data_IF_363045097857
#
_entry.id   IF_363045097857
#
_cell.length_a   1.000
_cell.length_b   1.000
_cell.length_c   1.000
_cell.angle_alpha   90.00
_cell.angle_beta   90.00
_cell.angle_gamma   90.00
#
_symmetry.space_group_name_H-M   'P 1'
#
loop_
_entity.id
_entity.type
_entity.pdbx_description
1 polymer ?
#
# COMPACT_ATOMS: atom_id res chain seq x y z
N UNK A 1 -8.56 17.28 12.44
CA UNK A 1 -7.53 15.87 12.74
C UNK A 1 -8.11 14.73 13.50
N UNK A 2 -9.07 14.63 14.87
CA UNK A 2 -9.40 13.40 15.47
C UNK A 2 -10.37 12.41 14.18
N UNK A 3 -11.31 13.05 13.18
CA UNK A 3 -11.71 12.51 12.29
C UNK A 3 -11.51 11.65 11.67
N UNK A 4 -10.31 12.42 11.27
CA UNK A 4 -9.59 11.81 9.63
C UNK A 4 -8.48 10.42 10.63
N UNK A 5 -8.07 10.84 12.37
CA UNK A 5 -7.67 9.56 12.98
C UNK A 5 -8.04 8.27 13.04
N UNK A 6 -9.60 8.25 13.16
CA UNK A 6 -10.81 7.52 13.21
C UNK A 6 -10.49 6.50 12.08
N UNK A 7 -10.75 7.22 11.02
CA UNK A 7 -10.45 6.89 9.83
C UNK A 7 -9.34 5.80 9.56
N UNK A 8 -8.24 7.04 9.69
CA UNK A 8 -6.93 5.54 9.78
C UNK A 8 -6.47 4.91 10.41
N UNK A 9 -7.23 4.78 11.87
CA UNK A 9 -7.50 3.97 12.68
C UNK A 9 -8.34 2.60 12.28
N UNK A 10 -9.37 3.15 11.50
CA UNK A 10 -9.71 2.11 11.15
C UNK A 10 -9.14 1.49 10.12
N UNK A 11 -8.97 2.15 8.83
CA UNK A 11 -8.15 1.49 7.83
C UNK A 11 -6.82 0.53 7.73
N UNK A 12 -5.85 1.19 9.11
CA UNK A 12 -4.57 0.18 9.21
C UNK A 12 -5.08 -0.71 10.05
N UNK A 13 -6.14 -0.74 10.89
CA UNK A 13 -6.56 -2.35 11.36
C UNK A 13 -7.59 -2.91 10.86
N UNK A 14 -7.99 -2.87 9.73
CA UNK A 14 -8.63 -3.42 8.88
C UNK A 14 -7.20 -4.08 7.70
N UNK A 15 -6.24 -3.22 7.57
CA UNK A 15 -5.71 -3.54 6.66
C UNK A 15 -4.66 -4.81 7.51
N UNK A 16 -4.42 -4.43 8.66
CA UNK A 16 -3.36 -5.50 9.48
C UNK A 16 -3.92 -6.85 9.11
N UNK A 17 -5.52 -6.97 9.91
CA UNK A 17 -6.41 -8.22 9.40
C UNK A 17 -6.31 -8.79 8.19
N UNK A 18 -6.40 -7.66 7.12
CA UNK A 18 -6.48 -8.22 5.60
C UNK A 18 -4.87 -9.02 5.48
N UNK A 19 -3.67 -8.15 5.94
CA UNK A 19 -2.48 -9.13 5.76
C UNK A 19 -2.18 -10.76 6.37
N UNK A 20 -2.77 -10.67 7.89
CA UNK A 20 -2.71 -11.77 8.09
C UNK A 20 -3.45 -13.12 7.53
N UNK A 21 -4.63 -12.45 6.64
CA UNK A 21 -5.29 -13.25 5.91
C UNK A 21 -4.98 -14.14 4.83
N UNK A 22 -3.74 -12.99 4.07
CA UNK A 22 -3.16 -13.15 3.18
C UNK A 22 -2.32 -13.90 3.25
N UNK A 23 -1.51 -13.51 4.14
CA UNK A 23 0.11 -14.42 4.76
C UNK A 23 -0.22 -15.66 4.81
N UNK A 24 -1.73 -16.08 5.73
CA UNK A 24 -2.28 -17.71 5.83
C UNK A 24 -2.75 -18.44 4.37
N UNK A 25 -2.99 -17.37 3.45
CA UNK A 25 -3.67 -17.90 2.22
C UNK A 25 -2.18 -18.26 1.37
N UNK A 26 -1.10 -17.67 1.86
CA UNK A 26 0.53 -17.75 1.23
C UNK A 26 1.51 -18.90 1.71
N UNK A 27 1.00 -19.63 2.98
CA UNK A 27 1.70 -20.73 3.97
C UNK A 27 1.48 -21.77 3.18
N UNK A 28 0.40 -22.44 2.92
CA UNK A 28 0.36 -23.47 1.65
C UNK A 28 1.27 -23.52 0.44
N UNK A 29 1.12 -22.40 -0.20
CA UNK A 29 1.89 -22.18 -1.13
C UNK A 29 3.05 -22.18 -1.37
N UNK A 30 3.80 -21.10 -0.29
CA UNK A 30 5.50 -21.62 -0.02
C UNK A 30 5.49 -23.29 0.35
N UNK A 31 4.76 -23.29 1.07
CA UNK A 31 5.49 -25.17 1.68
C UNK A 31 5.41 -26.09 0.79
N UNK A 32 4.28 -25.77 -0.34
CA UNK A 32 4.21 -26.90 -1.42
C UNK A 32 4.41 -26.48 -2.76
N UNK A 33 5.13 -25.22 -2.47
CA UNK A 33 6.22 -25.06 -4.28
C UNK A 33 6.25 -25.76 -5.14
N UNK A 34 6.74 -25.43 -6.71
CA UNK A 34 7.21 -26.73 -7.40
C UNK A 34 8.17 -26.50 -7.53
N UNK A 35 9.37 -25.85 -7.35
CA UNK A 35 9.80 -25.23 -7.70
C UNK A 35 10.82 -23.84 -6.50
N UNK A 36 12.26 -24.32 -6.53
CA UNK A 36 13.22 -22.85 -5.98
C UNK A 36 12.44 -21.28 -6.44
N UNK A 37 12.39 -21.03 -7.43
CA UNK A 37 11.63 -19.86 -7.95
C UNK A 37 10.61 -19.48 -7.28
N UNK A 38 9.57 -20.40 -7.60
CA UNK A 38 8.15 -20.03 -7.07
C UNK A 38 8.06 -20.12 -5.45
N UNK A 39 8.59 -21.04 -4.55
CA UNK A 39 9.04 -20.85 -3.54
C UNK A 39 9.77 -18.91 -2.92
N UNK A 40 11.03 -18.93 -3.67
CA UNK A 40 11.22 -17.53 -3.23
C UNK A 40 10.66 -16.46 -3.59
N UNK A 41 9.81 -16.55 -4.69
CA UNK A 41 8.41 -15.37 -4.94
C UNK A 41 7.83 -15.53 -4.41
N UNK A 42 6.97 -16.16 -3.52
CA UNK A 42 6.45 -16.15 -2.39
C UNK A 42 6.90 -16.04 -1.01
N UNK A 43 7.73 -16.03 -1.08
CA UNK A 43 8.38 -16.47 0.42
C UNK A 43 9.02 -14.79 0.72
N UNK A 44 8.81 -14.02 -0.48
CA UNK A 44 10.10 -12.59 -0.72
C UNK A 44 8.40 -12.01 -0.01
N UNK A 45 7.35 -11.76 -1.21
CA UNK A 45 6.12 -11.13 -0.94
C UNK A 45 5.86 -11.74 0.89
N UNK A 46 5.57 -12.63 1.36
CA UNK A 46 5.64 -12.86 2.65
C UNK A 46 6.17 -12.28 3.54
N UNK A 47 7.59 -12.33 3.41
CA UNK A 47 8.58 -11.25 4.55
C UNK A 47 8.16 -9.83 4.37
N UNK A 48 7.84 -9.06 2.72
CA UNK A 48 7.63 -7.25 3.21
C UNK A 48 5.98 -7.61 4.01
N UNK A 49 5.25 -8.49 3.50
CA UNK A 49 4.24 -7.89 4.47
C UNK A 49 4.14 -8.44 5.95
N UNK A 50 5.33 -9.65 6.76
CA UNK A 50 5.52 -9.42 7.96
C UNK A 50 6.56 -8.06 8.65
N UNK A 51 7.42 -7.61 7.57
CA UNK A 51 7.70 -6.36 8.02
C UNK A 51 6.65 -5.19 8.00
N UNK A 52 5.48 -5.28 7.37
CA UNK A 52 4.75 -4.23 7.07
C UNK A 52 3.83 -4.64 8.49
N UNK A 53 3.39 -5.44 9.13
CA UNK A 53 2.64 -6.22 10.20
C UNK A 53 3.54 -5.17 11.42
N UNK A 54 4.83 -5.66 11.47
CA UNK A 54 5.65 -5.19 12.56
C UNK A 54 5.26 -3.50 12.35
N UNK A 55 5.69 -2.96 11.35
CA UNK A 55 5.53 -1.24 11.57
C UNK A 55 3.61 -0.75 12.04
N UNK A 56 2.51 -1.98 11.31
CA UNK A 56 1.49 -1.52 11.85
C UNK A 56 1.25 -1.81 13.43
N UNK A 57 1.95 -2.26 13.98
CA UNK A 57 1.69 -2.41 15.30
C UNK A 57 2.46 -1.98 15.91
N UNK A 58 3.51 -0.71 16.12
CA UNK A 58 3.43 0.35 15.83
C UNK A 58 2.59 1.96 15.57
N UNK A 59 2.36 1.97 14.96
CA UNK A 59 1.56 2.69 13.76
C UNK A 59 -0.04 3.07 14.54
N UNK A 60 -0.60 2.04 14.08
CA UNK A 60 -1.91 1.76 15.38
C UNK A 60 -1.98 2.17 16.64
N UNK A 61 -1.11 2.14 17.32
CA UNK A 61 -0.86 2.56 18.83
C UNK A 61 -1.09 3.97 19.05
N UNK A 62 -0.19 4.40 18.06
CA UNK A 62 0.34 5.99 18.03
C UNK A 62 -0.87 6.46 17.91
N UNK A 63 -1.83 6.04 16.15
CA UNK A 63 -2.97 7.13 16.06
C UNK A 63 -3.90 6.78 17.33
N UNK A 64 -4.16 5.76 18.05
CA UNK A 64 -4.75 5.58 19.23
C UNK A 64 -4.58 6.46 20.34
N UNK A 65 -3.52 6.89 20.44
CA UNK A 65 -2.66 7.63 21.51
C UNK A 65 -3.28 9.34 21.08
N UNK A 66 -3.37 9.49 19.54
CA UNK A 66 -3.50 10.35 19.42
C UNK A 66 -4.99 11.10 19.64
N UNK A 67 -5.79 9.79 18.97
CA UNK A 67 -7.08 9.82 19.34
C UNK A 67 -7.47 10.23 20.72
N UNK A 68 -6.95 9.50 21.58
CA UNK A 68 -7.42 9.49 22.99
C UNK A 68 -7.36 10.33 24.18
N UNK A 69 -5.64 10.76 24.00
CA UNK A 69 -4.82 11.55 24.81
C UNK A 69 -4.76 12.87 24.69
N UNK A 70 -4.43 13.22 23.19
CA UNK A 70 -4.18 14.37 22.77
C UNK A 70 -5.10 15.65 22.50
N UNK A 71 -4.50 16.47 22.41
CA UNK A 71 -5.64 18.33 22.62
C UNK A 71 -5.27 18.35 20.76
N UNK A 72 -6.52 19.51 20.51
CA UNK A 72 -6.04 20.09 19.19
C UNK A 72 -4.75 20.59 19.08
N UNK A 73 -4.27 21.53 20.33
CA UNK A 73 -2.79 22.16 20.29
C UNK A 73 -1.49 21.15 20.17
N UNK A 74 -2.06 19.90 20.49
CA UNK A 74 -0.77 18.48 19.76
C UNK A 74 -0.56 18.34 18.69
N UNK A 75 -1.56 18.73 17.77
CA UNK A 75 -1.26 18.32 16.17
C UNK A 75 -0.53 19.59 15.81
N UNK A 76 0.88 20.10 15.82
CA UNK A 76 1.55 21.24 15.81
C UNK A 76 2.77 20.38 15.14
N UNK A 77 3.85 21.25 13.92
CA UNK A 77 4.61 21.37 13.22
C UNK A 77 6.19 21.13 14.47
N UNK A 78 5.55 21.52 15.77
CA UNK A 78 6.54 21.89 16.42
C UNK A 78 6.85 20.25 17.45
N UNK A 79 5.79 19.54 17.19
CA UNK A 79 5.76 18.79 18.18
C UNK A 79 5.83 17.35 17.64
N UNK A 80 7.51 17.10 18.45
CA UNK A 80 8.37 15.68 17.80
C UNK A 80 7.52 14.48 17.57
N UNK A 81 6.11 13.97 18.59
CA UNK A 81 5.07 13.28 17.96
C UNK A 81 4.46 13.46 17.11
N UNK A 82 3.72 14.37 16.90
CA UNK A 82 2.70 14.24 15.60
C UNK A 82 3.69 14.00 14.81
N UNK A 83 4.85 14.78 14.19
CA UNK A 83 6.24 14.50 13.17
C UNK A 83 6.40 12.62 13.21
N UNK A 84 6.33 12.45 14.30
CA UNK A 84 7.07 11.13 13.96
C UNK A 84 5.11 9.95 13.09
N UNK A 85 3.95 10.91 13.49
CA UNK A 85 2.66 9.59 13.24
C UNK A 85 2.65 10.34 11.91
N UNK A 86 3.21 11.76 11.03
CA UNK A 86 3.37 12.12 9.92
C UNK A 86 3.89 11.22 8.95
N UNK A 87 5.16 10.58 9.88
CA UNK A 87 6.10 9.77 8.84
C UNK A 87 5.53 8.20 8.60
N UNK A 88 5.20 7.97 10.16
CA UNK A 88 4.46 6.99 10.06
C UNK A 88 3.53 6.27 8.82
N UNK A 89 2.74 7.39 8.89
CA UNK A 89 1.37 7.31 7.89
C UNK A 89 1.96 7.65 6.52
N UNK A 90 2.93 8.87 6.53
CA UNK A 90 3.51 8.13 4.74
C UNK A 90 4.27 7.15 4.39
N UNK A 91 4.57 6.38 5.30
CA UNK A 91 5.64 5.47 5.27
C UNK A 91 4.09 4.88 4.86
N UNK A 92 2.89 4.33 5.63
CA UNK A 92 2.32 3.07 5.26
C UNK A 92 1.22 3.40 4.18
N UNK A 93 1.33 4.60 3.72
CA UNK A 93 0.72 4.86 2.55
C UNK A 93 1.46 4.08 1.28
N UNK A 94 3.00 3.85 1.31
CA UNK A 94 2.94 3.34 -0.08
C UNK A 94 3.35 1.77 0.64
N UNK A 95 3.45 1.34 1.93
CA UNK A 95 2.85 -0.08 2.25
C UNK A 95 1.53 -0.58 2.00
N UNK A 96 0.04 0.64 1.77
CA UNK A 96 -0.82 0.28 1.34
C UNK A 96 -0.80 -0.16 -0.11
N UNK A 97 -0.40 1.01 -0.99
CA UNK A 97 0.21 0.88 -2.34
C UNK A 97 0.21 -0.36 -2.58
N UNK A 98 1.62 -0.91 -2.23
CA UNK A 98 2.38 -2.36 -2.11
C UNK A 98 1.85 -3.62 -2.20
N UNK A 99 0.90 -2.97 -1.15
CA UNK A 99 0.23 -4.44 -0.71
C UNK A 99 -1.00 -4.77 -1.83
N UNK A 100 -1.76 -3.21 -2.36
CA UNK A 100 -2.27 -3.64 -3.56
C UNK A 100 -1.79 -4.39 -4.60
N UNK A 101 -0.41 -3.89 -4.79
CA UNK A 101 0.23 -5.11 -5.85
C UNK A 101 0.60 -6.11 -5.40
N UNK A 102 0.99 -6.75 -4.71
CA UNK A 102 0.83 -7.77 -4.13
C UNK A 102 -0.88 -8.73 -4.45
N UNK A 103 -1.51 -8.49 -3.91
CA UNK A 103 -3.00 -8.71 -4.40
C UNK A 103 -2.92 -8.35 -6.13
N UNK A 104 -3.05 -7.70 -6.51
CA UNK A 104 -2.86 -7.74 -7.82
C UNK A 104 -2.10 -8.83 -8.52
N UNK A 105 -0.68 -9.45 -8.32
CA UNK A 105 0.59 -10.12 -8.53
C UNK A 105 -0.73 -11.94 -8.02
N UNK A 106 -0.83 -11.73 -6.86
CA UNK A 106 -1.41 -12.87 -6.27
C UNK A 106 -3.01 -12.99 -7.46
N UNK A 107 -3.43 -12.16 -7.75
CA UNK A 107 -4.77 -12.48 -8.24
C UNK A 107 -4.45 -13.16 -10.14
N UNK A 108 -3.32 -12.79 -10.20
CA UNK A 108 -2.68 -13.32 -12.01
C UNK A 108 -2.54 -14.95 -11.65
N UNK A 109 -2.07 -15.02 -10.26
CA UNK A 109 -1.62 -16.47 -9.99
C UNK A 109 -2.97 -17.33 -9.33
N UNK A 110 -3.93 -17.01 -8.94
CA UNK A 110 -4.74 -17.60 -7.78
C UNK A 110 -6.51 -17.53 -8.65
N UNK A 111 -6.19 -18.39 -9.75
CA UNK A 111 -7.37 -18.20 -10.28
C UNK A 111 -8.62 -18.98 -10.16
N UNK A 112 -8.54 -20.01 -8.91
CA UNK A 112 -9.78 -20.63 -8.60
C UNK A 112 -10.77 -19.81 -8.04
N UNK A 113 -12.00 -19.61 -7.71
CA UNK A 113 -12.83 -19.21 -7.67
C UNK A 113 -12.97 -18.75 -5.59
N UNK A 114 -12.15 -19.25 -4.89
CA UNK A 114 -12.56 -19.10 -3.72
C UNK A 114 -11.45 -18.00 -2.87
N UNK A 115 -10.26 -18.45 -3.71
CA UNK A 115 -9.35 -17.30 -3.55
C UNK A 115 -9.06 -15.88 -3.90
N UNK A 116 -9.69 -16.19 -5.71
CA UNK A 116 -10.06 -15.24 -6.21
C UNK A 116 -10.86 -13.93 -5.79
N UNK A 117 -12.19 -14.65 -5.23
CA UNK A 117 -13.05 -14.06 -4.72
C UNK A 117 -12.97 -13.02 -3.03
N UNK A 118 -11.82 -14.33 -2.18
CA UNK A 118 -11.18 -13.09 -1.21
C UNK A 118 -10.31 -12.25 -1.35
N UNK A 119 -9.33 -12.20 -2.53
CA UNK A 119 -8.22 -11.20 -2.86
C UNK A 119 -9.11 -10.18 -3.46
N UNK A 120 -10.34 -10.23 -4.23
CA UNK A 120 -10.52 -9.40 -4.98
C UNK A 120 -11.37 -8.15 -3.91
N UNK A 121 -11.83 -9.37 -2.58
CA UNK A 121 -12.25 -8.23 -1.41
C UNK A 121 -11.12 -7.50 -0.64
N UNK A 122 -10.08 -8.14 -0.39
CA UNK A 122 -9.23 -8.16 0.45
C UNK A 122 -8.27 -6.25 -0.38
N UNK A 123 -8.02 -6.79 -2.17
CA UNK A 123 -7.98 -5.76 -2.96
C UNK A 123 -8.83 -4.09 -3.14
N UNK A 124 -10.13 -4.69 -2.81
CA UNK A 124 -10.88 -3.27 -2.87
C UNK A 124 -10.92 -2.47 -1.74
N UNK A 125 -10.86 -3.60 -0.30
CA UNK A 125 -11.08 -2.74 0.89
C UNK A 125 -9.54 -2.17 0.77
N UNK A 126 -8.45 -2.61 0.46
CA UNK A 126 -6.81 -1.46 0.43
C UNK A 126 -6.91 -0.76 -0.63
N UNK A 127 -7.41 -0.55 -1.58
CA UNK A 127 -7.57 0.36 -2.54
C UNK A 127 -8.01 1.60 -2.20
N UNK A 128 -9.68 1.53 -1.12
CA UNK A 128 -10.20 2.18 -0.88
C UNK A 128 -9.40 3.26 0.58
N UNK A 129 -8.96 2.32 0.91
CA UNK A 129 -7.69 2.49 2.36
C UNK A 129 -7.13 3.60 1.85
N UNK A 130 -5.98 3.11 0.58
CA UNK A 130 -4.57 3.87 -0.16
C UNK A 130 -5.56 5.11 -0.37
N UNK A 131 -6.39 5.39 -1.18
CA UNK A 131 -6.54 6.09 -1.46
C UNK A 131 -7.68 7.15 -0.79
N UNK A 132 -8.05 7.14 0.58
CA UNK A 132 -8.59 8.12 1.32
C UNK A 132 -7.42 8.40 2.08
N UNK A 133 -5.87 7.59 2.64
CA UNK A 133 -4.70 7.76 3.51
C UNK A 133 -4.15 9.01 2.36
N UNK A 134 -3.96 8.39 0.92
CA UNK A 134 -2.99 9.40 0.00
C UNK A 134 -3.78 11.00 0.21
N UNK A 135 -5.48 10.87 -0.31
CA UNK A 135 -6.07 11.97 -0.17
C UNK A 135 -6.06 13.07 0.90
N UNK A 136 -5.77 12.31 2.02
CA UNK A 136 -5.72 13.03 3.55
C UNK A 136 -4.35 13.54 3.47
N UNK A 137 -3.64 12.66 3.65
CA UNK A 137 -2.10 13.37 3.61
C UNK A 137 -1.95 14.34 3.49
N UNK A 138 -2.39 14.60 1.59
CA UNK A 138 -2.03 15.71 1.01
C UNK A 138 -2.64 16.44 1.36
N UNK A 139 -4.03 16.47 2.08
CA UNK A 139 -4.37 18.29 2.66
C UNK A 139 -3.84 17.88 3.55
N UNK A 140 -3.61 16.96 4.69
CA UNK A 140 -2.35 17.48 6.09
C UNK A 140 -1.24 18.16 5.82
N UNK A 141 -0.20 17.91 4.39
CA UNK A 141 0.41 18.24 4.07
C UNK A 141 0.39 20.26 3.91
N UNK A 142 -0.55 20.03 3.23
CA UNK A 142 -0.99 22.01 2.71
C UNK A 142 -1.67 22.62 4.19
N UNK A 143 -1.96 21.93 5.12
CA UNK A 143 -2.23 22.08 6.12
C UNK A 143 -1.32 22.70 6.78
N UNK A 144 -0.12 21.73 7.05
CA UNK A 144 0.95 22.24 8.46
C UNK A 144 2.48 22.74 7.73
N UNK A 145 2.66 22.32 6.43
CA UNK A 145 3.86 22.41 5.97
C UNK A 145 3.95 23.42 4.37
N UNK A 146 3.67 24.42 4.19
CA UNK A 146 3.36 25.14 2.94
C UNK A 146 5.03 25.02 2.16
N UNK A 147 6.19 24.34 2.38
CA UNK A 147 7.40 23.98 2.03
C UNK A 147 7.39 22.53 1.80
N UNK A 148 6.86 21.54 2.38
CA UNK A 148 6.62 20.09 2.41
C UNK A 148 6.52 19.72 0.45
N UNK A 149 7.89 19.64 0.06
CA UNK A 149 8.23 18.69 -0.84
C UNK A 149 8.12 17.24 -0.52
N UNK A 150 7.28 16.39 -0.52
CA UNK A 150 7.05 14.50 -0.23
C UNK A 150 8.42 14.30 -1.36
N UNK A 151 9.49 13.89 -0.52
CA UNK A 151 11.15 13.28 -1.23
C UNK A 151 10.48 12.31 -2.06
N UNK A 152 9.48 11.78 -1.65
CA UNK A 152 8.73 10.60 -2.76
C UNK A 152 7.43 11.02 -3.88
N UNK A 153 7.26 12.29 -3.99
CA UNK A 153 6.33 12.72 -4.68
C UNK A 153 6.84 12.02 -6.16
N UNK A 154 8.16 11.79 -6.38
CA UNK A 154 8.22 11.33 -7.44
C UNK A 154 7.78 9.86 -8.38
N UNK A 155 7.30 9.03 -7.36
CA UNK A 155 6.25 7.80 -7.42
C UNK A 155 5.00 8.52 -7.71
N UNK A 156 4.36 9.66 -7.07
CA UNK A 156 3.44 10.17 -7.59
C UNK A 156 3.22 10.55 -8.99
N UNK A 157 4.07 11.86 -9.20
CA UNK A 157 4.11 12.10 -10.72
C UNK A 157 4.37 11.28 -11.52
N UNK A 158 4.80 10.17 -11.23
CA UNK A 158 4.51 9.21 -12.59
C UNK A 158 3.82 7.75 -12.28
N UNK A 159 2.63 8.23 -12.42
CA UNK A 159 1.98 6.57 -12.81
C UNK A 159 1.32 6.13 -11.13
N UNK A 160 0.82 6.56 -10.28
CA UNK A 160 -0.37 6.02 -10.01
C UNK A 160 -0.83 5.45 -10.71
N UNK A 161 -0.99 3.86 -10.73
CA UNK A 161 -0.71 2.66 -11.92
C UNK A 161 -1.92 1.42 -11.40
N UNK A 162 -2.79 1.75 -9.99
CA UNK A 162 -3.66 1.29 -9.49
C UNK A 162 -4.86 1.43 -10.08
N UNK A 163 -5.20 0.42 -11.07
CA UNK A 163 -6.59 0.60 -11.90
C UNK A 163 -7.90 0.46 -10.43
N UNK A 164 -8.85 0.79 -10.37
CA UNK A 164 -10.00 0.98 -9.84
C UNK A 164 -10.49 -0.61 -9.78
N UNK A 165 -10.72 -1.27 -8.66
CA UNK A 165 -11.49 -2.67 -8.38
C UNK A 165 -12.59 -3.20 -9.33
N UNK A 166 -12.08 -3.92 -9.82
CA UNK A 166 -13.40 -4.43 -11.47
C UNK A 166 -12.88 -3.83 -12.80
N UNK A 167 -11.87 -3.25 -12.99
CA UNK A 167 -11.13 -3.21 -13.86
C UNK A 167 -10.48 -4.46 -14.52
N UNK A 168 -10.77 -4.72 -15.78
CA UNK A 168 -9.98 -6.23 -15.85
C UNK A 168 -8.20 -6.01 -16.08
N UNK A 169 -7.62 -6.65 -15.53
CA UNK A 169 -6.03 -6.68 -15.88
C UNK A 169 -5.60 -6.21 -17.26
N UNK A 170 -5.11 -5.04 -17.45
CA UNK A 170 -4.79 -4.54 -18.71
C UNK A 170 -3.84 -5.28 -19.38
N UNK A 171 -4.67 -6.30 -20.51
CA UNK A 171 -3.74 -7.34 -21.12
C UNK A 171 -2.79 -6.35 -21.42
N UNK A 172 -1.45 -6.47 -21.82
CA UNK A 172 -0.50 -5.96 -22.58
C UNK A 172 -0.77 -6.03 -23.94
N UNK A 173 -0.89 -4.56 -23.78
CA UNK A 173 -0.99 -4.39 -25.75
C UNK A 173 0.23 -4.91 -26.16
N UNK A 174 0.35 -5.60 -27.37
CA UNK A 174 1.42 -6.02 -28.14
C UNK A 174 2.52 -4.44 -28.27
N UNK A 175 3.37 -4.42 -27.49
CA UNK A 175 4.10 -3.31 -28.30
C UNK A 175 4.35 -2.73 -29.22
N UNK A 176 3.44 -1.96 -30.11
CA UNK A 176 3.75 -1.30 -31.30
C UNK A 176 5.59 -1.81 -31.75
N UNK A 177 5.99 -2.21 -32.35
CA UNK A 177 7.07 -2.60 -32.50
C UNK A 177 8.22 -1.69 -33.50
N UNK A 178 8.70 -0.78 -32.54
CA UNK A 178 9.33 0.19 -32.83
C UNK A 178 10.66 -0.38 -33.83
N UNK A 179 10.43 0.25 -35.43
CA UNK A 179 11.13 -0.61 -36.04
C UNK A 179 12.91 -0.17 -36.25
N UNK A 180 13.11 -1.44 -36.71
CA UNK A 180 14.73 -1.11 -37.40
C UNK A 180 15.25 0.02 -37.95
N UNK A 181 15.82 0.70 -37.43
CA UNK A 181 16.60 1.78 -38.67
C UNK A 181 18.22 1.66 -38.39
N UNK A 182 18.71 1.27 -39.12
CA UNK A 182 19.91 1.29 -39.48
C UNK A 182 20.86 2.11 -40.87
N UNK A 183 21.45 2.59 -39.93
CA UNK A 183 22.73 3.34 -40.91
C UNK A 183 22.60 4.62 -41.04
N UNK A 184 23.68 5.27 -40.82
CA UNK A 184 23.83 6.31 -41.87
C UNK A 184 23.57 7.92 -41.85
N UNK A 185 24.36 8.99 -41.55
CA UNK A 185 25.93 9.30 -41.61
C UNK A 185 25.89 10.66 -41.00
N UNK A 186 26.94 11.14 -40.25
CA UNK A 186 28.53 11.48 -40.88
C UNK A 186 29.30 11.62 -39.83
#
# INVERSE_FOLDING_TARGET
MKEELALFYQIFTTTKDAIERFMSMLDPVIEHAKDDHERLYYHHIYEEEEQRLSRLDVLIPLINKFQTEKEEKDFSPNNNEFNRLLQELNLEKFGLHNFVEHLDLALFSFTDEERSTLLNKLRADAYEGYQYVKEKLAAINERFDHDYVDPHAHHDEHHDHLAAPGTPPAANEPNKRRGFTVGSLI
#
